data_IF_106878571987
#
_entry.id   IF_106878571987
#
_cell.length_a   1.000
_cell.length_b   1.000
_cell.length_c   1.000
_cell.angle_alpha   90.00
_cell.angle_beta   90.00
_cell.angle_gamma   90.00
#
_symmetry.space_group_name_H-M   'P 1'
#
loop_
_entity.id
_entity.type
_entity.pdbx_description
1 polymer ?
#
# COMPACT_ATOMS: atom_id res chain seq x y z
N UNK A 1 14.93 -33.33 34.74
CA UNK A 1 15.91 -31.82 33.74
C UNK A 1 14.83 -31.07 33.36
N UNK A 2 14.52 -29.92 33.84
CA UNK A 2 14.03 -28.72 33.73
C UNK A 2 13.90 -27.80 32.20
N UNK A 3 13.06 -27.87 31.14
CA UNK A 3 13.59 -27.01 30.31
C UNK A 3 13.46 -25.36 31.04
N UNK A 4 14.05 -25.03 30.98
CA UNK A 4 14.49 -23.01 31.00
C UNK A 4 13.30 -22.75 29.78
N UNK A 5 11.83 -22.16 30.06
CA UNK A 5 11.13 -21.91 29.33
C UNK A 5 11.79 -20.18 29.41
N UNK A 6 12.91 -19.85 28.16
CA UNK A 6 13.49 -18.70 27.74
C UNK A 6 12.25 -17.64 28.07
N UNK A 7 11.95 -16.70 28.86
CA UNK A 7 11.34 -15.27 29.28
C UNK A 7 12.16 -14.38 28.55
N UNK A 8 12.59 -14.80 26.84
CA UNK A 8 12.53 -13.19 26.51
C UNK A 8 11.18 -12.18 26.15
N UNK A 9 11.27 -11.57 26.50
CA UNK A 9 10.26 -10.29 26.47
C UNK A 9 10.82 -10.21 24.37
N UNK A 10 10.15 -10.60 24.25
CA UNK A 10 10.35 -10.48 21.97
C UNK A 10 9.68 -9.01 22.01
N UNK A 11 10.27 -7.93 22.32
CA UNK A 11 9.86 -6.63 21.87
C UNK A 11 9.17 -6.77 20.60
N UNK A 12 8.41 -7.29 19.86
CA UNK A 12 7.77 -7.35 18.32
C UNK A 12 8.57 -6.12 17.71
N UNK A 13 9.03 -7.22 16.62
CA UNK A 13 10.35 -6.41 15.72
C UNK A 13 9.49 -5.29 15.23
N UNK A 14 10.11 -3.97 14.50
CA UNK A 14 9.57 -3.23 14.08
C UNK A 14 9.68 -3.68 12.54
N UNK A 15 9.20 -3.37 11.61
CA UNK A 15 8.79 -3.78 10.24
C UNK A 15 9.94 -2.78 9.76
N UNK A 16 11.05 -3.56 8.85
CA UNK A 16 11.62 -2.96 7.37
C UNK A 16 10.85 -2.76 6.38
N UNK A 17 11.17 -1.93 5.72
CA UNK A 17 10.47 -1.68 4.22
C UNK A 17 10.41 -3.16 3.48
N UNK A 18 11.48 -3.57 3.34
CA UNK A 18 10.91 -5.03 2.88
C UNK A 18 9.88 -5.90 3.80
N UNK A 19 9.85 -6.10 4.67
CA UNK A 19 7.89 -6.36 5.23
C UNK A 19 6.97 -5.85 5.01
N UNK A 20 7.36 -5.09 5.15
CA UNK A 20 6.02 -3.95 4.47
C UNK A 20 5.55 -4.53 3.28
N UNK A 21 6.42 -4.28 2.30
CA UNK A 21 6.36 -4.32 0.95
C UNK A 21 5.90 -5.90 0.79
N UNK A 22 6.51 -7.08 1.29
CA UNK A 22 5.87 -8.40 1.24
C UNK A 22 4.91 -8.66 1.70
N UNK A 23 4.10 -7.95 2.74
CA UNK A 23 3.05 -7.87 3.23
C UNK A 23 2.16 -7.03 2.54
N UNK A 24 2.54 -5.90 1.52
CA UNK A 24 1.67 -5.49 0.55
C UNK A 24 1.20 -6.41 -0.26
N UNK A 25 2.38 -7.26 -0.96
CA UNK A 25 1.93 -7.74 -1.84
C UNK A 25 1.24 -9.13 -1.65
N UNK A 26 1.02 -9.90 -0.01
CA UNK A 26 0.22 -10.43 0.41
C UNK A 26 -0.64 -10.22 0.41
N UNK A 27 -1.66 -9.10 1.02
CA UNK A 27 -2.57 -8.36 0.93
C UNK A 27 -3.21 -8.29 -0.38
N UNK A 28 -2.61 -7.56 -1.33
CA UNK A 28 -3.16 -7.81 -2.94
C UNK A 28 -3.57 -8.81 -3.18
N UNK A 29 -2.17 -10.29 -3.20
CA UNK A 29 -3.03 -11.48 -3.24
C UNK A 29 -3.89 -11.78 -2.81
N UNK A 30 -3.80 -11.75 -1.93
CA UNK A 30 -5.59 -12.59 -1.02
C UNK A 30 -6.21 -12.25 -0.87
N UNK A 31 -6.51 -10.30 -1.24
CA UNK A 31 -7.49 -9.67 -1.84
C UNK A 31 -7.62 -8.66 -2.92
N UNK A 32 -7.71 -9.05 -3.88
CA UNK A 32 -7.65 -8.34 -5.33
C UNK A 32 -8.59 -6.97 -5.20
N UNK A 33 -9.36 -6.80 -4.78
CA UNK A 33 -10.60 -6.13 -4.48
C UNK A 33 -10.54 -5.18 -3.53
N UNK A 34 -9.60 -4.98 -2.62
CA UNK A 34 -9.61 -4.24 -1.41
C UNK A 34 -10.09 -2.98 -1.59
N UNK A 35 -10.72 -2.08 -0.31
CA UNK A 35 -10.67 -0.85 -1.33
C UNK A 35 -9.50 0.10 -0.33
N UNK A 36 -9.45 1.15 -1.33
CA UNK A 36 -8.15 2.18 -0.94
C UNK A 36 -8.11 2.25 0.75
N UNK A 37 -9.27 2.41 1.17
CA UNK A 37 -9.64 3.33 2.86
C UNK A 37 -8.93 1.88 3.29
N UNK A 38 -9.61 0.77 3.30
CA UNK A 38 -9.38 -0.94 4.24
C UNK A 38 -7.91 -0.91 4.16
N UNK A 39 -7.53 -0.28 2.94
CA UNK A 39 -6.23 -1.18 2.73
C UNK A 39 -4.56 -1.03 3.98
N UNK A 40 -5.03 -0.14 4.42
CA UNK A 40 -3.77 0.32 5.48
C UNK A 40 -4.13 -0.70 6.57
N UNK A 41 -5.48 -0.37 6.87
CA UNK A 41 -5.67 -1.09 8.35
C UNK A 41 -5.45 -2.93 7.77
N UNK A 42 -5.72 -3.35 6.72
CA UNK A 42 -5.25 -5.02 6.19
C UNK A 42 -3.69 -4.66 6.62
N UNK A 43 -2.92 -4.42 5.59
CA UNK A 43 -1.83 -4.12 6.33
C UNK A 43 -0.87 -4.23 7.30
N UNK A 44 -1.75 -3.03 8.23
CA UNK A 44 -0.86 -3.55 9.70
C UNK A 44 -1.87 -4.50 10.19
N UNK A 45 -2.95 -5.10 10.32
CA UNK A 45 -3.03 -6.30 10.71
C UNK A 45 -2.68 -7.19 10.58
N UNK A 46 -2.26 -7.22 8.91
CA UNK A 46 -1.05 -8.81 8.48
C UNK A 46 -0.26 -8.62 9.16
N UNK A 47 0.85 -7.46 9.30
CA UNK A 47 1.67 -7.37 10.25
C UNK A 47 1.80 -7.78 11.29
N UNK A 48 0.79 -7.44 11.93
CA UNK A 48 0.71 -7.78 13.69
C UNK A 48 0.32 -9.21 13.52
N UNK A 49 -0.26 -10.13 12.76
CA UNK A 49 -0.14 -11.32 12.94
C UNK A 49 1.08 -12.10 12.38
N UNK A 50 2.08 -11.05 11.31
CA UNK A 50 3.55 -11.94 11.59
C UNK A 50 4.42 -11.45 13.15
N UNK A 51 3.48 -10.85 14.02
CA UNK A 51 4.50 -10.34 15.02
C UNK A 51 5.17 -9.27 15.18
N UNK A 52 4.71 -8.58 13.94
CA UNK A 52 5.24 -6.70 14.15
C UNK A 52 5.18 -5.59 14.99
N UNK A 53 5.49 -4.82 14.92
CA UNK A 53 4.94 -3.82 16.08
C UNK A 53 4.69 -2.87 15.26
N UNK A 54 3.43 -2.25 14.72
CA UNK A 54 2.54 -1.34 14.06
C UNK A 54 2.22 -0.26 14.38
N UNK A 55 2.12 0.32 15.23
CA UNK A 55 1.94 1.17 16.51
C UNK A 55 2.94 2.41 15.76
N UNK A 56 4.19 2.13 15.08
CA UNK A 56 4.69 4.00 14.57
C UNK A 56 4.59 3.62 13.21
N UNK A 57 3.51 2.29 11.95
CA UNK A 57 3.73 2.41 11.09
C UNK A 57 2.66 3.42 10.64
N UNK A 58 3.08 4.72 10.40
CA UNK A 58 2.21 5.07 9.19
C UNK A 58 1.95 5.27 8.22
N UNK A 59 0.22 5.27 7.92
CA UNK A 59 -0.15 4.96 6.46
C UNK A 59 0.53 5.85 5.26
N UNK A 60 0.99 7.28 5.60
CA UNK A 60 1.83 7.33 4.93
C UNK A 60 3.46 6.65 4.21
N UNK A 61 3.80 5.88 5.37
CA UNK A 61 4.98 5.04 4.90
C UNK A 61 4.12 3.41 4.20
N UNK A 62 3.36 3.12 4.46
CA UNK A 62 2.55 2.43 3.73
C UNK A 62 2.43 2.80 1.98
N UNK A 63 1.68 3.79 1.93
CA UNK A 63 1.50 4.65 0.90
C UNK A 63 2.67 4.53 0.04
N UNK A 64 3.92 5.11 0.99
CA UNK A 64 4.78 5.70 -0.09
C UNK A 64 5.66 4.04 -0.54
N UNK A 65 5.70 3.16 0.11
CA UNK A 65 6.26 1.95 0.03
C UNK A 65 5.24 1.75 -1.64
N UNK A 66 3.64 1.13 -1.20
CA UNK A 66 2.72 1.00 -2.39
C UNK A 66 3.58 2.05 -3.58
N UNK A 67 3.87 2.92 -3.57
CA UNK A 67 3.85 3.88 -4.85
C UNK A 67 4.90 3.38 -5.21
N UNK A 68 6.11 3.51 -4.40
CA UNK A 68 7.41 3.36 -5.43
C UNK A 68 7.57 1.75 -5.44
N UNK A 69 6.53 0.95 -5.05
CA UNK A 69 6.77 -0.48 -5.82
C UNK A 69 5.91 -0.41 -7.63
N UNK A 70 4.97 0.21 -7.76
CA UNK A 70 3.80 0.32 -8.35
C UNK A 70 5.08 0.95 -9.31
N UNK A 71 5.99 2.48 -9.27
CA UNK A 71 6.48 3.15 -10.06
C UNK A 71 7.95 2.47 -10.79
N UNK A 72 8.43 1.46 -9.55
CA UNK A 72 9.15 0.63 -9.89
C UNK A 72 8.58 -0.71 -10.95
N UNK A 73 7.76 -0.75 -11.55
CA UNK A 73 7.29 -1.90 -12.12
C UNK A 73 7.21 -3.26 -11.45
N UNK A 74 7.03 -3.48 -9.86
CA UNK A 74 7.20 -4.67 -9.12
C UNK A 74 6.02 -5.01 -8.71
N UNK A 75 4.60 -4.04 -8.87
CA UNK A 75 3.46 -4.67 -8.54
C UNK A 75 2.58 -3.68 -9.87
N UNK A 76 1.48 -4.56 -10.16
CA UNK A 76 0.21 -3.19 -11.02
C UNK A 76 -0.04 -2.48 -10.11
N UNK A 77 -0.83 -1.43 -10.36
CA UNK A 77 -1.45 -0.57 -9.61
C UNK A 77 -3.17 -1.56 -9.38
N UNK A 78 -3.25 -2.04 -8.77
CA UNK A 78 -4.15 -2.73 -7.99
C UNK A 78 -5.22 -1.72 -7.90
N UNK A 79 -5.17 -0.90 -6.61
CA UNK A 79 -5.88 -0.01 -6.35
C UNK A 79 -5.97 1.34 -6.82
N UNK A 80 -5.59 1.41 -7.80
CA UNK A 80 -5.89 2.71 -8.76
C UNK A 80 -5.79 4.19 -8.05
N UNK A 81 -4.69 4.23 -7.62
CA UNK A 81 -4.66 5.36 -6.84
C UNK A 81 -3.46 6.17 -7.31
N UNK A 82 -1.91 5.14 -8.01
CA UNK A 82 -1.26 5.80 -8.64
C UNK A 82 -1.38 6.97 -10.00
N UNK A 83 -0.96 8.51 -10.14
CA UNK A 83 -1.47 9.01 -11.07
C UNK A 83 -0.72 8.71 -12.01
N UNK A 84 -0.98 8.04 -12.93
CA UNK A 84 -0.11 7.87 -14.72
C UNK A 84 0.15 6.46 -14.39
N UNK A 85 -0.39 5.33 -13.81
CA UNK A 85 0.28 4.16 -13.81
C UNK A 85 -1.40 3.19 -13.87
N UNK A 86 -2.56 3.99 -13.15
CA UNK A 86 -3.70 3.18 -13.82
C UNK A 86 -4.34 4.51 -13.71
N UNK A 87 -5.79 4.48 -14.44
CA UNK A 87 -6.90 4.65 -15.15
C UNK A 87 -6.45 6.38 -15.44
N UNK A 88 -6.11 6.51 -17.03
CA UNK A 88 -5.92 7.87 -17.14
C UNK A 88 -7.77 8.28 -17.01
N UNK A 89 -7.87 9.19 -16.14
CA UNK A 89 -8.73 9.98 -16.15
C UNK A 89 -9.74 10.54 -17.53
N UNK A 90 -10.36 10.41 -18.27
CA UNK A 90 -11.14 10.34 -19.28
C UNK A 90 -11.01 12.28 -18.93
N UNK A 91 -11.72 12.96 -18.20
CA UNK A 91 -11.96 14.00 -18.46
C UNK A 91 -10.92 15.37 -17.63
N UNK A 92 -9.49 14.43 -17.45
CA UNK A 92 -8.07 15.39 -17.51
C UNK A 92 -7.84 15.51 -19.14
N UNK A 93 -7.76 14.64 -19.70
CA UNK A 93 -7.18 14.82 -21.51
C UNK A 93 -8.11 15.79 -22.46
N UNK A 94 -9.58 16.57 -21.77
CA UNK A 94 -10.75 16.95 -22.23
C UNK A 94 -10.47 18.55 -22.15
N UNK A 95 -9.86 18.75 -21.30
CA UNK A 95 -9.24 19.93 -20.65
C UNK A 95 -8.23 20.72 -20.93
N UNK A 96 -7.99 20.65 -22.35
CA UNK A 96 -6.87 21.12 -22.95
C UNK A 96 -8.23 22.15 -24.36
N UNK A 97 -8.25 23.49 -24.21
CA UNK A 97 -8.30 23.75 -25.17
C UNK A 97 -9.01 24.03 -26.31
N UNK A 98 -10.10 23.82 -26.24
CA UNK A 98 -11.39 24.40 -27.42
C UNK A 98 -11.79 25.70 -27.44
N UNK A 99 -10.82 26.57 -27.82
CA UNK A 99 -11.91 28.25 -28.06
C UNK A 99 -12.96 28.20 -28.68
N UNK A 100 -14.04 28.07 -27.53
CA UNK A 100 -15.60 28.42 -28.39
C UNK A 100 -15.41 30.02 -29.05
N UNK A 101 -15.10 29.82 -30.48
CA UNK A 101 -15.62 30.53 -31.38
C UNK A 101 -16.70 30.37 -31.98
N UNK A 102 -17.95 30.83 -31.26
CA UNK A 102 -19.22 31.26 -31.87
C UNK A 102 -19.42 32.03 -32.86
N UNK A 103 -18.79 32.13 -33.70
CA UNK A 103 -19.54 32.81 -35.10
C UNK A 103 -20.90 32.08 -35.93
N UNK A 104 -21.57 32.71 -35.54
CA UNK A 104 -23.23 32.94 -36.47
C UNK A 104 -24.33 33.45 -35.90
#
# INVERSE_FOLDING_TARGET
MGSRKKGGRWRRAYPHNEDIAEVIVEVLSSKPWISPLDFVDEVKKKLEEKGFFTGLVSAKRIWRLYREMVERGRISDVLGVVPGYGYVNPYEVFTGEEGFSEEV
#
